data_IF_172165659561
#
_entry.id   IF_172165659561
#
_cell.length_a   1.000
_cell.length_b   1.000
_cell.length_c   1.000
_cell.angle_alpha   90.00
_cell.angle_beta   90.00
_cell.angle_gamma   90.00
#
_symmetry.space_group_name_H-M   'P 1'
#
loop_
_entity.id
_entity.type
_entity.pdbx_description
1 polymer ?
#
# COMPACT_ATOMS: atom_id res chain seq x y z
N UNK A 1 -53.74 60.78 -5.43
CA UNK A 1 -54.26 59.62 -4.49
C UNK A 1 -54.48 58.75 -5.68
N UNK A 2 -53.96 57.85 -6.09
CA UNK A 2 -53.99 56.45 -7.35
C UNK A 2 -54.42 55.93 -6.65
N UNK A 3 -56.01 55.18 -6.52
CA UNK A 3 -56.37 53.91 -5.76
C UNK A 3 -56.13 52.89 -7.50
N UNK A 4 -55.67 52.05 -7.11
CA UNK A 4 -54.73 50.92 -8.30
C UNK A 4 -55.75 49.71 -7.81
N UNK A 5 -56.76 49.70 -8.45
CA UNK A 5 -57.89 48.46 -8.32
C UNK A 5 -56.78 47.27 -9.02
N UNK A 6 -56.08 46.73 -8.30
CA UNK A 6 -55.57 44.98 -8.38
C UNK A 6 -57.13 44.26 -8.76
N UNK A 7 -56.53 44.01 -10.17
CA UNK A 7 -57.66 42.99 -10.83
C UNK A 7 -57.68 41.30 -10.35
N UNK A 8 -59.04 40.97 -10.20
CA UNK A 8 -58.77 39.09 -9.57
C UNK A 8 -57.89 38.21 -9.99
N UNK A 9 -56.99 39.00 -11.22
CA UNK A 9 -56.56 37.55 -12.38
C UNK A 9 -54.99 37.96 -11.25
N UNK A 10 -54.64 38.76 -10.94
CA UNK A 10 -53.47 38.87 -10.22
C UNK A 10 -53.06 37.99 -9.42
N UNK A 11 -54.00 37.58 -7.66
CA UNK A 11 -54.40 36.88 -7.21
C UNK A 11 -54.21 35.50 -7.35
N UNK A 12 -55.03 34.69 -8.41
CA UNK A 12 -55.05 33.33 -8.78
C UNK A 12 -53.70 33.03 -9.36
N UNK A 13 -52.96 34.35 -9.94
CA UNK A 13 -51.65 33.73 -10.66
C UNK A 13 -50.95 33.57 -9.21
N UNK A 14 -50.67 34.56 -8.67
CA UNK A 14 -49.73 34.35 -7.19
C UNK A 14 -50.54 32.89 -7.04
N UNK A 15 -51.40 32.35 -6.52
CA UNK A 15 -51.29 31.41 -5.74
C UNK A 15 -51.23 30.32 -6.61
N UNK A 16 -50.99 30.10 -7.94
CA UNK A 16 -50.74 29.22 -8.69
C UNK A 16 -49.42 29.34 -8.82
N UNK A 17 -48.40 30.43 -8.56
CA UNK A 17 -46.65 30.38 -9.05
C UNK A 17 -46.61 29.98 -7.02
N UNK A 18 -47.29 29.67 -6.34
CA UNK A 18 -46.74 29.77 -4.99
C UNK A 18 -46.91 28.19 -4.53
N UNK A 19 -47.79 27.43 -5.24
CA UNK A 19 -48.40 26.09 -5.29
C UNK A 19 -47.29 25.28 -6.36
N UNK A 20 -46.66 26.31 -7.59
CA UNK A 20 -45.56 25.32 -8.40
C UNK A 20 -44.02 25.32 -7.67
N UNK A 21 -44.12 26.57 -6.81
CA UNK A 21 -42.76 26.56 -6.42
C UNK A 21 -42.38 25.43 -5.24
N UNK A 22 -43.09 24.89 -4.73
CA UNK A 22 -42.99 23.95 -3.80
C UNK A 22 -42.75 22.35 -4.91
N UNK A 23 -43.42 22.29 -6.17
CA UNK A 23 -43.30 21.12 -6.86
C UNK A 23 -41.63 21.47 -7.23
N UNK A 24 -41.02 22.36 -7.42
CA UNK A 24 -39.85 22.32 -8.27
C UNK A 24 -38.92 22.34 -7.37
N UNK A 25 -39.10 22.68 -6.08
CA UNK A 25 -37.57 23.10 -5.06
C UNK A 25 -38.28 21.10 -4.72
N UNK A 26 -38.80 20.48 -4.56
CA UNK A 26 -38.92 19.13 -4.48
C UNK A 26 -38.51 18.01 -5.63
N UNK A 27 -38.28 18.71 -6.47
CA UNK A 27 -37.99 18.32 -7.61
C UNK A 27 -36.27 18.14 -7.64
N UNK A 28 -36.01 19.35 -7.28
CA UNK A 28 -34.42 19.64 -7.35
C UNK A 28 -33.77 18.80 -6.14
N UNK A 29 -34.51 18.46 -5.24
CA UNK A 29 -34.02 17.64 -4.02
C UNK A 29 -33.95 16.45 -4.36
N UNK A 30 -34.90 15.67 -4.88
CA UNK A 30 -34.83 14.52 -5.94
C UNK A 30 -34.14 14.50 -6.30
N UNK A 31 -33.49 15.56 -7.30
CA UNK A 31 -32.83 15.12 -8.35
C UNK A 31 -31.37 15.28 -7.95
N UNK A 32 -31.06 16.05 -6.47
CA UNK A 32 -29.82 16.04 -6.08
C UNK A 32 -29.12 14.46 -5.28
N UNK A 33 -30.47 14.03 -4.73
CA UNK A 33 -30.03 12.92 -4.29
C UNK A 33 -29.92 11.79 -5.14
N UNK A 34 -30.40 11.71 -6.52
CA UNK A 34 -30.59 10.98 -7.22
C UNK A 34 -29.09 11.12 -7.70
N UNK A 35 -28.55 12.13 -8.10
CA UNK A 35 -27.12 12.15 -8.48
C UNK A 35 -25.63 12.11 -7.47
N UNK A 36 -25.80 12.21 -6.06
CA UNK A 36 -25.74 11.47 -5.15
C UNK A 36 -25.24 9.97 -5.25
N UNK A 37 -26.81 9.21 -5.65
CA UNK A 37 -26.81 7.82 -5.24
C UNK A 37 -26.09 7.45 -6.77
N UNK A 38 -26.36 8.10 -7.45
CA UNK A 38 -25.62 7.15 -8.81
C UNK A 38 -24.04 7.37 -8.59
N UNK A 39 -23.47 8.87 -7.63
CA UNK A 39 -22.21 9.12 -7.90
C UNK A 39 -21.96 7.65 -6.97
N UNK A 40 -22.36 7.45 -5.88
CA UNK A 40 -22.13 6.66 -5.23
C UNK A 40 -22.09 5.24 -5.60
N UNK A 41 -23.03 4.88 -6.02
CA UNK A 41 -23.05 3.25 -7.11
C UNK A 41 -22.12 3.52 -8.13
N UNK A 42 -21.28 4.48 -8.82
CA UNK A 42 -20.45 4.71 -9.64
C UNK A 42 -19.23 4.26 -9.02
N UNK A 43 -18.73 5.00 -7.60
CA UNK A 43 -17.58 4.57 -6.79
C UNK A 43 -17.87 3.10 -6.31
N UNK A 44 -18.76 2.76 -6.16
CA UNK A 44 -18.66 1.10 -5.26
C UNK A 44 -18.77 0.29 -7.05
N UNK A 45 -19.03 0.57 -8.12
CA UNK A 45 -19.05 -0.41 -8.95
C UNK A 45 -17.81 -0.20 -9.32
N UNK A 46 -16.22 0.82 -8.90
CA UNK A 46 -15.41 1.13 -9.42
C UNK A 46 -14.44 0.27 -8.84
N UNK A 47 -15.14 0.56 -7.36
CA UNK A 47 -14.47 -0.68 -6.40
C UNK A 47 -14.42 -2.26 -6.44
N UNK A 48 -16.13 -2.59 -6.14
CA UNK A 48 -16.39 -3.85 -6.60
C UNK A 48 -17.43 -4.21 -7.96
N UNK A 49 -16.31 -4.64 -8.72
CA UNK A 49 -16.96 -4.94 -10.28
C UNK A 49 -18.26 -5.89 -10.32
N UNK A 50 -18.00 -6.67 -9.20
CA UNK A 50 -19.07 -7.91 -9.01
C UNK A 50 -19.35 -7.91 -7.29
N UNK A 51 -20.92 -8.34 -6.99
CA UNK A 51 -21.30 -8.83 -5.96
C UNK A 51 -20.88 -9.87 -5.31
N UNK A 52 -20.10 -10.89 -5.85
CA UNK A 52 -19.67 -11.93 -5.70
C UNK A 52 -18.44 -11.15 -4.57
N UNK A 53 -17.18 -10.29 -5.54
CA UNK A 53 -15.74 -9.76 -4.42
C UNK A 53 -16.71 -8.56 -3.68
N UNK A 54 -17.88 -8.56 -3.80
CA UNK A 54 -18.59 -7.25 -2.27
C UNK A 54 -18.84 -8.17 -1.39
N UNK A 55 -19.22 -9.41 -1.21
CA UNK A 55 -19.82 -10.19 -0.53
C UNK A 55 -18.38 -10.84 -0.02
N UNK A 56 -17.45 -11.24 -0.68
CA UNK A 56 -16.27 -11.30 -0.35
C UNK A 56 -15.19 -10.69 0.42
N UNK A 57 -15.15 -9.41 -0.10
CA UNK A 57 -14.77 -8.30 1.07
C UNK A 57 -15.24 -7.84 2.15
N UNK A 58 -16.61 -8.02 2.13
CA UNK A 58 -17.23 -7.78 3.57
C UNK A 58 -17.43 -8.71 4.29
N UNK A 59 -16.94 -10.05 4.00
CA UNK A 59 -16.51 -11.16 4.88
C UNK A 59 -15.25 -11.21 5.46
N UNK A 60 -14.03 -10.56 4.57
CA UNK A 60 -12.90 -10.15 5.28
C UNK A 60 -12.63 -9.63 6.81
N UNK A 61 -11.93 -10.20 7.42
CA UNK A 61 -11.70 -10.12 8.88
C UNK A 61 -11.05 -8.49 8.92
N UNK A 62 -10.07 -8.64 8.66
CA UNK A 62 -9.12 -7.56 8.47
C UNK A 62 -8.44 -6.94 6.62
N UNK A 63 -9.75 -6.54 6.39
CA UNK A 63 -8.74 -5.86 5.12
C UNK A 63 -7.45 -5.26 5.13
N UNK A 64 -6.65 -5.24 4.25
CA UNK A 64 -5.22 -4.17 4.27
C UNK A 64 -5.13 -4.19 2.15
N UNK A 65 -4.70 -2.58 2.68
CA UNK A 65 -4.74 -1.98 1.09
C UNK A 65 -3.35 -2.56 0.72
N UNK A 66 -2.88 -2.35 -0.83
CA UNK A 66 -1.70 -2.08 -1.40
C UNK A 66 -0.91 -2.09 -0.22
N UNK A 67 -0.78 -0.76 0.00
CA UNK A 67 0.54 0.59 0.42
C UNK A 67 0.62 -0.15 1.99
N UNK A 68 -0.55 -0.97 2.80
CA UNK A 68 -0.75 -1.04 3.76
C UNK A 68 0.09 -2.29 3.51
N UNK A 69 -0.15 -3.91 2.89
CA UNK A 69 0.53 -4.38 3.05
C UNK A 69 1.65 -4.41 2.42
N UNK A 70 2.07 -3.81 1.31
CA UNK A 70 3.48 -3.98 1.35
C UNK A 70 4.47 -2.67 2.48
N UNK A 71 3.98 -1.89 2.62
CA UNK A 71 4.34 -1.20 3.99
C UNK A 71 4.78 -2.27 5.13
N UNK A 72 3.77 -2.82 5.44
CA UNK A 72 4.53 -4.17 5.84
C UNK A 72 5.52 -5.29 6.00
N UNK A 73 5.16 -5.89 4.78
CA UNK A 73 6.41 -6.46 4.20
C UNK A 73 8.02 -5.77 3.98
N UNK A 74 7.53 -4.22 4.16
CA UNK A 74 8.91 -3.69 3.81
C UNK A 74 9.37 -3.60 5.66
N UNK A 75 8.58 -3.39 6.04
CA UNK A 75 9.01 -3.70 7.63
C UNK A 75 9.82 -5.16 8.07
N UNK A 76 8.99 -6.23 7.67
CA UNK A 76 9.35 -7.41 7.85
C UNK A 76 10.76 -7.34 7.49
N UNK A 77 10.68 -6.83 5.93
CA UNK A 77 12.26 -7.43 5.52
C UNK A 77 13.58 -6.40 6.24
N UNK A 78 13.01 -4.86 6.17
CA UNK A 78 13.75 -4.30 7.37
C UNK A 78 14.51 -4.94 8.25
N UNK A 79 13.35 -5.17 8.62
CA UNK A 79 13.65 -5.72 10.53
C UNK A 79 14.37 -7.06 10.36
N UNK A 80 13.81 -8.27 9.71
CA UNK A 80 14.52 -9.71 9.72
C UNK A 80 15.85 -9.79 9.46
N UNK A 81 15.99 -8.93 7.90
CA UNK A 81 16.84 -9.39 7.29
C UNK A 81 18.22 -9.02 7.15
N UNK A 82 18.51 -7.40 8.08
CA UNK A 82 19.80 -6.88 8.83
C UNK A 82 19.70 -7.55 10.44
N UNK A 83 18.74 -8.17 11.05
CA UNK A 83 18.98 -8.85 11.92
C UNK A 83 19.47 -10.42 11.92
N UNK A 84 19.14 -10.88 10.76
CA UNK A 84 19.66 -12.59 10.68
C UNK A 84 20.84 -12.15 9.75
N UNK A 85 21.61 -11.20 9.13
CA UNK A 85 22.57 -11.02 9.04
C UNK A 85 23.91 -10.80 10.32
N UNK A 86 23.10 -9.99 11.24
CA UNK A 86 24.27 -9.69 12.36
C UNK A 86 23.79 -10.82 13.31
N UNK A 87 22.78 -11.84 13.56
CA UNK A 87 22.74 -13.39 14.27
C UNK A 87 24.14 -13.89 13.89
N UNK A 88 24.25 -14.00 12.40
CA UNK A 88 24.99 -15.36 11.34
C UNK A 88 26.54 -14.47 11.52
N UNK A 89 26.81 -13.18 12.24
CA UNK A 89 27.80 -12.25 12.10
C UNK A 89 28.42 -12.81 13.48
N UNK A 90 27.71 -12.80 14.53
CA UNK A 90 27.76 -12.71 16.03
C UNK A 90 28.15 -14.55 16.14
N UNK A 91 27.52 -15.20 15.16
CA UNK A 91 27.63 -16.79 15.84
C UNK A 91 29.28 -17.13 15.23
N UNK A 92 29.50 -16.16 13.57
CA UNK A 92 31.07 -16.39 13.27
C UNK A 92 31.79 -16.06 14.29
N UNK A 93 31.72 -15.00 14.29
CA UNK A 93 32.73 -14.29 15.22
C UNK A 93 33.46 -14.71 16.93
N UNK A 94 34.40 -15.34 16.49
CA UNK A 94 34.71 -16.42 18.02
C UNK A 94 35.25 -15.13 19.21
N UNK A 95 35.35 -13.80 18.74
CA UNK A 95 35.84 -13.17 20.14
C UNK A 95 34.90 -12.50 20.18
N UNK A 96 35.11 -11.24 21.38
CA UNK A 96 34.08 -10.03 22.05
C UNK A 96 34.05 -9.50 21.20
N UNK A 97 32.90 -9.62 20.61
CA UNK A 97 31.83 -8.45 19.43
C UNK A 97 32.07 -7.38 20.44
N UNK A 98 32.66 -6.10 20.18
CA UNK A 98 33.01 -5.04 20.90
C UNK A 98 31.20 -4.43 20.72
N UNK A 99 30.97 -3.80 21.84
CA UNK A 99 29.52 -3.02 22.34
C UNK A 99 29.14 -1.96 20.94
N UNK A 100 30.30 -1.35 20.19
CA UNK A 100 30.13 -0.75 19.38
C UNK A 100 29.33 -1.46 18.50
N UNK A 101 29.97 -2.79 17.97
CA UNK A 101 28.97 -2.94 16.46
C UNK A 101 27.39 -3.76 17.23
N UNK A 102 27.35 -3.62 18.22
CA UNK A 102 25.76 -3.69 18.49
C UNK A 102 24.87 -3.37 18.32
N UNK A 103 25.39 -1.96 18.92
CA UNK A 103 24.90 -0.63 19.04
C UNK A 103 24.51 0.04 17.10
N UNK A 104 25.43 -0.41 16.67
CA UNK A 104 25.64 0.12 14.86
C UNK A 104 24.61 -0.73 14.44
N UNK A 105 24.50 -2.42 14.40
CA UNK A 105 23.62 -3.08 13.89
C UNK A 105 22.29 -2.80 14.31
N UNK A 106 21.98 -2.38 15.74
CA UNK A 106 20.47 -1.91 16.07
C UNK A 106 20.09 -0.47 15.83
N UNK A 107 21.17 0.41 15.10
CA UNK A 107 20.96 1.38 14.67
C UNK A 107 20.59 1.38 13.04
N UNK A 108 21.26 0.51 12.32
CA UNK A 108 20.96 0.24 10.86
C UNK A 108 19.89 -0.91 11.06
N UNK A 109 19.37 -1.55 11.67
CA UNK A 109 18.47 -2.02 11.77
C UNK A 109 17.01 -1.61 11.92
N UNK A 110 17.16 -0.25 12.67
CA UNK A 110 15.57 -0.08 12.79
C UNK A 110 15.89 1.14 11.75
N UNK A 111 16.99 2.05 11.11
CA UNK A 111 16.85 2.51 10.37
C UNK A 111 15.76 1.96 8.78
N UNK A 112 16.53 1.19 9.18
CA UNK A 112 16.06 -0.01 7.21
C UNK A 112 14.77 -0.68 7.68
N UNK A 113 14.23 -0.61 9.08
CA UNK A 113 12.88 -1.01 9.63
C UNK A 113 12.08 -0.04 9.04
N UNK A 114 12.45 1.25 9.41
CA UNK A 114 11.81 2.58 9.15
C UNK A 114 11.55 2.89 7.70
N UNK A 115 12.42 2.81 7.04
CA UNK A 115 13.38 2.95 5.48
C UNK A 115 12.13 2.04 4.53
N UNK A 116 11.83 0.50 4.98
CA UNK A 116 11.52 -0.92 4.66
C UNK A 116 9.92 -0.06 4.45
N UNK A 117 9.13 0.48 5.82
CA UNK A 117 7.97 1.09 6.15
C UNK A 117 7.57 2.25 5.00
N UNK A 118 7.92 2.86 5.03
CA UNK A 118 7.93 4.58 4.57
C UNK A 118 7.71 4.31 3.06
N UNK A 119 9.07 3.73 2.24
CA UNK A 119 9.02 3.23 1.35
C UNK A 119 7.50 1.87 0.52
N UNK A 120 7.66 1.62 1.92
CA UNK A 120 6.68 0.08 1.43
C UNK A 120 5.33 0.84 0.85
N UNK A 121 4.94 1.91 1.47
CA UNK A 121 3.91 2.47 1.02
C UNK A 121 3.96 3.08 -0.39
N UNK A 122 5.03 3.82 -0.66
CA UNK A 122 5.21 4.30 -2.01
C UNK A 122 5.31 2.86 -3.08
N UNK A 123 5.78 2.06 -3.02
CA UNK A 123 6.54 0.91 -4.02
C UNK A 123 5.10 0.21 -3.70
N UNK A 124 3.93 0.03 -2.65
CA UNK A 124 2.35 -0.35 -3.01
C UNK A 124 2.01 0.28 -3.89
N UNK A 125 1.92 1.65 -3.86
CA UNK A 125 0.92 2.33 -4.89
C UNK A 125 1.41 2.34 -6.24
N UNK A 126 2.45 2.27 -6.57
CA UNK A 126 3.45 1.77 -7.59
C UNK A 126 3.05 0.67 -8.20
N UNK A 127 3.19 -0.50 -7.72
CA UNK A 127 2.68 -1.53 -7.89
C UNK A 127 1.28 -2.02 -8.38
N UNK A 128 0.43 -1.13 -7.30
CA UNK A 128 -1.06 -1.27 -8.01
C UNK A 128 -1.16 -0.67 -8.93
N UNK A 129 -0.32 0.38 -9.67
CA UNK A 129 -0.48 0.87 -10.77
C UNK A 129 -0.15 0.56 -11.87
N UNK A 130 0.82 -0.42 -11.94
CA UNK A 130 1.28 -1.64 -12.88
C UNK A 130 0.69 -2.60 -13.06
N UNK A 131 -0.88 -2.93 -11.79
CA UNK A 131 -1.53 -4.06 -11.91
C UNK A 131 -1.96 -4.44 -13.16
N UNK A 132 -2.67 -3.39 -14.06
CA UNK A 132 -3.27 -3.19 -15.39
C UNK A 132 -2.35 -3.99 -16.53
N UNK A 133 -1.20 -3.78 -15.89
CA UNK A 133 0.17 -4.23 -17.14
C UNK A 133 -0.25 -5.69 -17.52
N UNK A 134 0.65 -6.09 -19.24
CA UNK A 134 0.38 -6.98 -19.03
C UNK A 134 1.77 -7.79 -18.49
N UNK A 135 1.65 -9.36 -18.02
CA UNK A 135 2.29 -9.84 -17.13
C UNK A 135 3.84 -9.74 -17.15
N UNK A 136 4.60 -10.09 -18.66
CA UNK A 136 5.62 -10.08 -18.37
C UNK A 136 6.14 -8.59 -18.54
N UNK A 137 5.33 -7.44 -18.85
CA UNK A 137 6.01 -6.43 -18.55
C UNK A 137 6.03 -5.89 -17.33
N UNK A 138 4.59 -6.11 -16.30
CA UNK A 138 4.67 -6.79 -14.90
C UNK A 138 5.75 -7.00 -14.35
N UNK A 139 6.45 -8.50 -14.50
CA UNK A 139 7.17 -8.88 -13.59
C UNK A 139 8.62 -7.80 -13.97
N UNK A 140 9.19 -7.13 -15.04
CA UNK A 140 9.83 -7.09 -15.30
C UNK A 140 10.15 -5.17 -14.51
N UNK A 141 8.80 -4.66 -14.55
CA UNK A 141 8.69 -3.30 -13.53
C UNK A 141 8.68 -3.75 -12.32
N UNK A 142 8.14 -5.12 -11.76
CA UNK A 142 8.53 -4.96 -10.34
C UNK A 142 10.04 -5.56 -10.05
N UNK A 143 11.05 -5.98 -10.85
CA UNK A 143 12.00 -6.31 -10.35
C UNK A 143 13.35 -4.82 -10.24
N UNK A 144 12.51 -4.14 -11.48
CA UNK A 144 12.99 -2.78 -11.23
C UNK A 144 12.75 -1.81 -10.06
N UNK A 145 11.30 -2.18 -9.78
CA UNK A 145 10.81 -1.23 -8.39
C UNK A 145 11.31 -1.86 -7.42
N UNK A 146 11.54 -3.00 -7.63
CA UNK A 146 12.35 -4.11 -6.10
C UNK A 146 13.69 -3.62 -5.81
N UNK A 147 14.22 -3.38 -7.04
CA UNK A 147 16.25 -3.12 -7.19
C UNK A 147 15.72 -1.67 -6.49
N UNK A 148 14.93 -0.63 -7.32
CA UNK A 148 14.77 0.68 -7.04
C UNK A 148 14.96 0.94 -5.23
N UNK A 149 13.73 0.28 -4.83
CA UNK A 149 13.39 0.27 -3.35
C UNK A 149 14.46 -0.36 -2.34
N UNK A 150 14.58 -1.41 -3.08
CA UNK A 150 15.93 -2.02 -2.12
C UNK A 150 17.69 -1.22 -1.92
N UNK A 151 17.62 -0.79 -3.28
CA UNK A 151 19.11 0.30 -3.34
C UNK A 151 18.90 1.39 -2.33
N UNK A 152 17.44 2.05 -2.13
CA UNK A 152 17.21 2.92 -0.84
C UNK A 152 16.95 3.12 0.39
N UNK A 153 16.56 1.54 0.73
CA UNK A 153 16.42 0.96 2.04
C UNK A 153 17.73 0.65 2.51
N UNK A 154 18.20 0.26 1.56
CA UNK A 154 19.75 -0.31 1.81
C UNK A 154 20.58 0.37 2.32
N UNK A 155 20.75 1.83 1.56
CA UNK A 155 21.87 2.85 1.65
C UNK A 155 21.53 3.55 2.62
N UNK A 156 19.86 3.75 2.92
CA UNK A 156 19.74 4.58 4.63
C UNK A 156 20.47 3.37 5.52
N UNK A 157 20.12 2.30 5.71
CA UNK A 157 20.90 1.07 6.36
C UNK A 157 22.29 1.51 6.86
N UNK A 158 22.97 1.32 5.23
CA UNK A 158 24.20 1.31 5.44
C UNK A 158 24.69 2.71 5.82
N UNK A 159 24.42 3.61 6.02
CA UNK A 159 24.82 5.16 6.39
C UNK A 159 25.63 5.11 7.49
N UNK A 160 25.19 4.37 8.60
CA UNK A 160 25.95 4.29 9.93
C UNK A 160 27.46 3.31 10.04
N UNK A 161 26.80 2.55 8.86
CA UNK A 161 28.93 1.99 8.69
C UNK A 161 29.45 2.28 7.82
N UNK A 162 29.84 3.75 7.50
CA UNK A 162 30.20 4.76 6.70
C UNK A 162 29.73 4.87 5.32
N UNK A 163 30.59 6.10 4.32
CA UNK A 163 30.15 6.17 3.11
C UNK A 163 30.01 5.12 2.42
N UNK A 164 30.92 4.09 2.77
CA UNK A 164 31.43 2.00 2.40
C UNK A 164 30.12 1.44 2.12
N UNK A 165 29.68 1.33 3.68
CA UNK A 165 28.61 0.84 3.84
C UNK A 165 27.73 0.88 3.10
N UNK A 166 26.89 2.80 3.52
CA UNK A 166 26.05 3.10 2.29
C UNK A 166 26.30 2.35 0.87
N UNK A 167 26.70 2.48 0.26
CA UNK A 167 27.26 1.52 -1.42
C UNK A 167 26.73 -0.16 -1.30
N UNK A 168 27.83 -0.77 -0.14
CA UNK A 168 27.28 -2.58 0.52
C UNK A 168 26.01 -2.72 0.43
N UNK A 169 25.44 -2.05 0.90
CA UNK A 169 24.00 -1.65 1.58
C UNK A 169 23.08 -1.70 0.28
N UNK A 170 23.04 -0.49 -0.65
CA UNK A 170 22.89 -0.16 -1.83
C UNK A 170 22.68 -1.29 -2.20
N UNK A 171 23.86 -2.30 -2.84
CA UNK A 171 24.06 -3.19 -3.63
C UNK A 171 23.56 -4.19 -3.44
N UNK A 172 23.18 -4.78 -1.90
CA UNK A 172 22.89 -5.93 -1.27
C UNK A 172 21.41 -5.71 -1.20
N UNK A 173 20.92 -4.63 -0.95
CA UNK A 173 19.61 -3.70 -0.75
C UNK A 173 18.75 -3.90 -1.74
N UNK A 174 19.58 -4.04 -3.48
CA UNK A 174 19.05 -3.54 -4.81
C UNK A 174 19.13 -5.15 -5.24
N UNK A 175 19.62 -6.08 -4.57
CA UNK A 175 19.65 -7.54 -5.15
C UNK A 175 18.48 -7.74 -4.39
N UNK A 176 18.22 -7.95 -3.20
CA UNK A 176 17.57 -8.45 -2.81
C UNK A 176 16.49 -8.28 -2.31
N UNK A 177 15.86 -6.91 -2.90
CA UNK A 177 14.61 -6.06 -3.23
C UNK A 177 14.11 -6.31 -4.76
N UNK A 178 15.32 -6.80 -5.50
CA UNK A 178 14.60 -6.93 -6.69
C UNK A 178 14.13 -8.24 -6.64
N UNK A 179 14.35 -9.40 -5.58
CA UNK A 179 13.94 -10.49 -5.96
C UNK A 179 12.84 -10.75 -5.27
N UNK A 180 12.84 -10.23 -3.61
CA UNK A 180 11.79 -9.66 -2.64
C UNK A 180 10.44 -9.55 -3.19
N UNK A 181 10.71 -8.12 -3.93
CA UNK A 181 9.18 -7.28 -4.11
C UNK A 181 8.84 -8.54 -5.29
N UNK A 182 8.99 -9.48 -6.60
CA UNK A 182 8.18 -10.06 -7.61
C UNK A 182 7.98 -11.16 -6.46
N UNK A 183 8.79 -12.10 -6.18
CA UNK A 183 8.81 -12.79 -5.23
C UNK A 183 7.18 -12.84 -4.24
N UNK A 184 6.76 -11.67 -3.97
CA UNK A 184 5.89 -11.07 -2.71
C UNK A 184 4.66 -10.82 -3.71
N UNK A 185 4.63 -9.87 -4.62
CA UNK A 185 3.93 -9.12 -5.20
C UNK A 185 3.20 -9.85 -5.89
N UNK A 186 3.23 -11.07 -6.68
CA UNK A 186 3.35 -12.19 -7.61
C UNK A 186 1.96 -13.44 -6.65
N UNK A 187 2.18 -13.93 -6.00
CA UNK A 187 1.31 -14.81 -5.22
C UNK A 187 0.22 -13.24 -4.58
N UNK A 188 0.58 -11.95 -3.87
CA UNK A 188 -0.26 -11.15 -3.82
C UNK A 188 -1.32 -10.79 -4.54
N UNK A 189 -1.05 -10.83 -5.97
CA UNK A 189 -1.83 -10.22 -6.96
C UNK A 189 -3.02 -11.44 -7.16
N UNK A 190 -2.12 -13.34 -6.78
CA UNK A 190 -3.23 -14.19 -6.98
C UNK A 190 -4.47 -14.23 -5.90
N UNK A 191 -3.97 -13.96 -5.21
CA UNK A 191 -4.74 -13.99 -3.79
C UNK A 191 -5.71 -12.55 -3.19
N UNK A 192 -5.18 -11.75 -3.64
CA UNK A 192 -6.36 -10.66 -3.12
C UNK A 192 -7.49 -10.14 -4.15
N UNK A 193 -8.60 -9.76 -3.42
CA UNK A 193 -9.90 -9.61 -3.45
C UNK A 193 -10.27 -8.18 -3.76
N UNK A 194 -10.78 -8.19 -4.90
CA UNK A 194 -10.13 -6.64 -5.42
C UNK A 194 -9.18 -6.02 -5.22
N UNK A 195 -9.15 -4.65 -4.28
CA UNK A 195 -8.12 -4.13 -4.11
C UNK A 195 -7.17 -4.39 -2.78
N UNK A 196 -7.63 -5.40 -2.17
CA UNK A 196 -7.20 -5.31 -0.71
C UNK A 196 -7.34 -7.22 -0.57
N UNK A 197 -6.38 -7.61 0.29
CA UNK A 197 -5.61 -8.45 0.56
C UNK A 197 -6.18 -9.02 2.25
N UNK A 198 -6.84 -9.95 2.65
CA UNK A 198 -7.16 -10.29 4.23
C UNK A 198 -5.60 -10.69 4.94
N UNK A 199 -5.51 -9.82 5.92
CA UNK A 199 -4.16 -10.06 6.89
C UNK A 199 -4.06 -11.77 6.74
N UNK A 200 -4.98 -12.62 6.97
CA UNK A 200 -5.09 -14.15 7.32
C UNK A 200 -4.14 -14.77 6.11
N UNK A 201 -4.23 -14.34 4.92
CA UNK A 201 -3.57 -14.45 3.81
C UNK A 201 -1.90 -13.76 3.41
N UNK A 202 -1.89 -12.95 3.90
CA UNK A 202 -0.83 -11.64 3.92
C UNK A 202 0.37 -12.24 4.80
N UNK A 203 0.26 -12.34 5.71
CA UNK A 203 0.92 -12.80 6.99
C UNK A 203 2.03 -14.32 6.26
N UNK A 204 1.68 -15.67 5.91
CA UNK A 204 2.15 -16.95 5.68
C UNK A 204 3.01 -16.13 4.22
N UNK A 205 2.59 -15.22 3.30
CA UNK A 205 3.24 -15.24 2.07
C UNK A 205 4.28 -14.03 2.90
N UNK A 206 4.18 -12.84 3.21
CA UNK A 206 4.92 -12.09 4.01
C UNK A 206 6.30 -12.67 4.76
N UNK A 207 5.90 -13.37 5.57
CA UNK A 207 6.67 -14.16 6.53
C UNK A 207 7.55 -15.16 5.27
N UNK A 208 7.28 -16.36 4.68
CA UNK A 208 7.62 -17.12 3.73
C UNK A 208 8.89 -16.39 2.86
N UNK A 209 8.31 -15.42 2.03
CA UNK A 209 9.20 -14.80 1.40
C UNK A 209 10.40 -13.86 2.23
N UNK A 210 10.55 -13.58 3.73
CA UNK A 210 11.36 -13.15 4.25
C UNK A 210 12.17 -13.87 4.61
N UNK A 211 11.47 -14.99 5.68
CA UNK A 211 12.14 -16.11 5.88
C UNK A 211 12.99 -16.54 4.96
N UNK A 212 12.87 -17.13 3.55
CA UNK A 212 13.76 -17.59 2.68
C UNK A 212 14.55 -17.02 2.39
N UNK A 213 14.80 -15.43 2.52
CA UNK A 213 15.93 -14.81 2.19
C UNK A 213 16.76 -14.65 3.14
N UNK A 214 16.22 -14.62 4.07
CA UNK A 214 16.97 -14.91 5.92
C UNK A 214 17.56 -16.40 6.06
N UNK A 215 17.29 -17.17 5.47
CA UNK A 215 17.73 -18.36 5.52
C UNK A 215 18.78 -18.57 3.96
N UNK A 216 18.80 -18.23 2.98
CA UNK A 216 19.59 -17.71 1.74
C UNK A 216 21.16 -17.22 2.65
N UNK A 217 20.48 -15.53 3.67
CA UNK A 217 21.75 -14.97 4.12
C UNK A 217 22.57 -15.92 4.93
N UNK A 218 21.60 -16.58 5.99
CA UNK A 218 22.67 -17.67 6.67
C UNK A 218 23.39 -18.52 6.23
N UNK A 219 22.68 -19.34 5.26
CA UNK A 219 23.45 -20.09 4.26
C UNK A 219 25.00 -19.68 3.78
N UNK A 220 24.50 -18.49 3.15
CA UNK A 220 26.06 -17.75 2.49
C UNK A 220 27.11 -17.83 3.66
N UNK A 221 26.70 -17.03 4.92
CA UNK A 221 27.89 -17.25 6.33
C UNK A 221 28.00 -18.41 6.37
N UNK A 222 27.47 -19.27 6.60
CA UNK A 222 27.80 -21.05 7.32
C UNK A 222 28.58 -21.70 6.36
N UNK A 223 28.72 -21.19 4.71
CA UNK A 223 29.25 -22.07 3.88
C UNK A 223 31.47 -21.87 3.95
#
# INVERSE_FOLDING_TARGET
>A
MEHGTTTPLDSKLKTALLDNTGDTAQTELRLAALIAANAETDRRNKLYPTLAVEAEVAAMRRPLTPEDAFAYFGLMIGLLVPASMFIAFALASSGYTEWIVYTLTTLTTITTTVAGYLFGKVVGRSVDKIASRPGHIRFMLLLLIGALWGIAAGAMGGVFIFIIGAFFGAVLGGIVGSIALPAFALPYYAVRKGDMIDTRHFLPLAFGVTLAICSLVFGAFFR
#
